data_IF_523416061972
#
_entry.id   IF_523416061972
#
_cell.length_a   1.000
_cell.length_b   1.000
_cell.length_c   1.000
_cell.angle_alpha   90.00
_cell.angle_beta   90.00
_cell.angle_gamma   90.00
#
_symmetry.space_group_name_H-M   'P 1'
#
loop_
_entity.id
_entity.type
_entity.pdbx_description
1 polymer ?
#
# COMPACT_ATOMS: atom_id res chain seq x y z
N UNK A 1 -23.42 -6.10 0.08
CA UNK A 1 -22.02 -5.59 -1.10
C UNK A 1 -23.10 -4.41 -1.62
N UNK A 2 -22.92 -3.26 -1.75
CA UNK A 2 -23.20 -2.35 -2.54
C UNK A 2 -23.54 -2.15 -4.11
N UNK A 3 -24.60 -2.55 -4.92
CA UNK A 3 -24.47 -2.75 -6.45
C UNK A 3 -23.59 -2.24 -8.06
N UNK A 4 -23.01 -0.78 -6.78
CA UNK A 4 -22.27 -0.43 -7.80
C UNK A 4 -20.33 -1.16 -8.01
N UNK A 5 -20.55 -1.77 -6.80
CA UNK A 5 -19.20 -2.26 -6.70
C UNK A 5 -19.74 -3.91 -7.01
N UNK A 6 -20.69 -4.35 -7.34
CA UNK A 6 -21.05 -5.82 -7.99
C UNK A 6 -20.28 -5.62 -8.92
N UNK A 7 -21.41 -4.40 -9.82
CA UNK A 7 -21.10 -3.97 -11.55
C UNK A 7 -19.80 -3.54 -11.70
N UNK A 8 -18.47 -3.27 -10.72
CA UNK A 8 -17.43 -2.93 -11.24
C UNK A 8 -16.85 -4.25 -11.17
N UNK A 9 -16.98 -5.03 -10.04
CA UNK A 9 -16.26 -6.45 -10.44
C UNK A 9 -16.85 -7.04 -11.38
N UNK A 10 -17.99 -7.27 -12.12
CA UNK A 10 -18.35 -8.18 -13.05
C UNK A 10 -17.59 -7.40 -14.62
N UNK A 11 -17.51 -6.00 -14.36
CA UNK A 11 -16.67 -5.19 -15.14
C UNK A 11 -15.07 -6.12 -15.33
N UNK A 12 -14.68 -6.18 -14.27
CA UNK A 12 -13.33 -6.76 -13.70
C UNK A 12 -12.93 -8.29 -14.11
N UNK A 13 -14.14 -8.73 -13.92
CA UNK A 13 -14.75 -10.30 -14.19
C UNK A 13 -14.17 -10.45 -15.84
N UNK A 14 -15.21 -9.46 -16.94
CA UNK A 14 -15.25 -9.76 -18.42
C UNK A 14 -13.80 -9.52 -18.94
N UNK A 15 -13.03 -8.05 -17.99
CA UNK A 15 -11.77 -7.49 -18.40
C UNK A 15 -10.96 -8.83 -18.51
N UNK A 16 -11.39 -10.32 -17.76
CA UNK A 16 -10.04 -11.51 -17.29
C UNK A 16 -9.56 -11.31 -15.93
N UNK A 17 -9.44 -10.30 -15.26
CA UNK A 17 -9.07 -10.40 -13.82
C UNK A 17 -10.17 -11.17 -12.98
N UNK A 18 -9.28 -12.37 -12.93
CA UNK A 18 -9.97 -12.98 -11.54
C UNK A 18 -9.68 -13.15 -10.49
N UNK A 19 -9.82 -14.11 -9.39
CA UNK A 19 -9.86 -13.72 -7.82
C UNK A 19 -9.79 -12.68 -7.66
N UNK A 20 -10.69 -11.42 -7.86
CA UNK A 20 -10.93 -10.38 -6.57
C UNK A 20 -11.82 -10.49 -5.74
N UNK A 21 -11.69 -10.10 -4.60
CA UNK A 21 -12.17 -9.97 -3.62
C UNK A 21 -12.26 -8.48 -2.53
N UNK A 22 -14.05 -8.22 -2.73
CA UNK A 22 -13.96 -6.73 -2.20
C UNK A 22 -14.79 -6.91 -0.63
N UNK A 23 -13.96 -6.04 0.05
CA UNK A 23 -14.04 -6.21 1.15
C UNK A 23 -14.51 -4.93 2.45
N UNK A 24 -16.05 -4.23 2.43
CA UNK A 24 -16.54 -3.24 2.75
C UNK A 24 -16.20 -3.25 4.61
N UNK A 25 -15.46 -1.78 4.99
CA UNK A 25 -15.09 -1.25 5.95
C UNK A 25 -15.69 -0.09 6.41
N UNK A 26 -16.89 0.44 7.13
CA UNK A 26 -17.61 1.87 6.99
C UNK A 26 -18.42 1.79 5.27
N UNK A 27 -18.00 3.25 5.38
CA UNK A 27 -18.19 3.76 3.74
C UNK A 27 -16.92 3.26 2.76
N UNK A 28 -16.29 2.35 3.26
CA UNK A 28 -15.09 2.27 2.45
C UNK A 28 -15.10 0.96 1.83
N UNK A 29 -14.88 0.79 0.03
CA UNK A 29 -15.00 -0.50 -0.46
C UNK A 29 -13.06 -0.47 -0.79
N UNK A 30 -12.56 -1.71 -0.06
CA UNK A 30 -11.15 -2.29 -0.30
C UNK A 30 -11.44 -3.97 -0.95
N UNK A 31 -10.35 -3.59 -2.40
CA UNK A 31 -10.21 -4.68 -3.40
C UNK A 31 -9.10 -5.28 -3.00
N UNK A 32 -9.40 -6.50 -2.61
CA UNK A 32 -7.86 -7.49 -2.75
C UNK A 32 -8.04 -8.60 -3.85
N UNK A 33 -6.62 -9.11 -4.07
CA UNK A 33 -6.76 -10.04 -5.18
C UNK A 33 -6.25 -11.72 -4.08
N UNK A 34 -7.18 -12.45 -4.14
CA UNK A 34 -7.28 -13.89 -3.62
C UNK A 34 -7.19 -15.08 -4.21
N UNK A 35 -5.52 -15.66 -3.57
CA UNK A 35 -5.33 -16.35 -4.52
C UNK A 35 -4.79 -17.34 -3.36
N UNK A 36 -4.81 -18.95 -3.82
CA UNK A 36 -4.24 -20.21 -3.22
C UNK A 36 -3.17 -20.40 -3.27
N UNK A 37 -2.14 -20.43 -2.88
CA UNK A 37 -0.97 -20.36 -2.80
C UNK A 37 -0.11 -21.89 -2.23
N UNK A 38 0.38 -22.97 -3.00
CA UNK A 38 0.65 -24.62 -2.07
C UNK A 38 1.84 -23.93 -1.50
N UNK A 39 1.74 -24.36 0.31
CA UNK A 39 3.19 -23.86 1.01
C UNK A 39 3.45 -25.68 1.17
N UNK A 40 4.65 -25.76 1.26
CA UNK A 40 5.19 -27.07 1.28
C UNK A 40 5.75 -27.49 2.72
N UNK A 41 5.62 -26.12 3.26
CA UNK A 41 6.39 -26.43 4.58
C UNK A 41 5.05 -27.23 5.24
N UNK A 42 4.07 -26.61 5.35
CA UNK A 42 2.94 -27.30 5.50
C UNK A 42 1.59 -27.93 5.48
N UNK A 43 2.43 -28.61 4.16
CA UNK A 43 2.18 -29.35 3.10
C UNK A 43 0.37 -29.31 2.88
N UNK A 44 -0.05 -28.01 2.71
CA UNK A 44 -1.73 -27.82 2.73
C UNK A 44 -1.78 -26.33 1.66
N UNK A 45 -2.59 -25.99 1.03
CA UNK A 45 -3.19 -24.78 0.45
C UNK A 45 -3.42 -23.59 1.03
N UNK A 46 -2.62 -22.49 1.26
CA UNK A 46 -2.46 -21.15 1.81
C UNK A 46 -3.23 -20.72 1.05
N UNK A 47 -4.31 -19.83 2.46
CA UNK A 47 -5.36 -18.82 1.45
C UNK A 47 -3.99 -17.30 1.27
N UNK A 48 -3.88 -16.60 0.45
CA UNK A 48 -3.03 -15.63 0.39
C UNK A 48 -4.14 -14.26 -0.42
N UNK A 49 -4.10 -13.04 0.75
CA UNK A 49 -4.95 -11.77 -0.23
C UNK A 49 -3.57 -11.23 -0.12
N UNK A 50 -4.10 -10.35 -1.21
CA UNK A 50 -2.99 -9.43 -1.60
C UNK A 50 -4.11 -8.03 -1.66
N UNK A 51 -3.68 -7.09 -0.98
CA UNK A 51 -4.65 -5.49 -1.10
C UNK A 51 -4.19 -5.10 -2.34
N UNK A 52 -5.40 -4.49 -3.33
CA UNK A 52 -5.28 -4.23 -4.67
C UNK A 52 -5.30 -2.35 -4.46
N UNK A 53 -6.14 -2.22 -3.74
CA UNK A 53 -6.49 -0.49 -3.98
C UNK A 53 -7.95 -0.74 -3.04
N UNK A 54 -8.26 0.78 -3.29
CA UNK A 54 -9.58 1.74 -2.90
C UNK A 54 -10.08 1.40 -3.61
N UNK A 55 -11.52 1.14 -3.74
CA UNK A 55 -12.79 1.23 -4.70
C UNK A 55 -14.07 2.63 -3.98
N UNK A 56 -13.87 3.72 -4.42
CA UNK A 56 -14.42 4.73 -4.41
C UNK A 56 -15.66 5.01 -5.43
N UNK A 57 -17.06 5.27 -5.10
CA UNK A 57 -18.20 5.36 -5.84
C UNK A 57 -17.71 6.49 -6.76
N UNK A 58 -17.68 7.47 -6.35
CA UNK A 58 -17.02 8.50 -7.51
C UNK A 58 -16.03 8.60 -8.17
N UNK A 59 -14.62 8.03 -7.68
CA UNK A 59 -13.74 8.38 -8.49
C UNK A 59 -12.90 6.88 -8.96
N UNK A 60 -13.84 5.65 -8.54
CA UNK A 60 -13.52 4.20 -9.12
C UNK A 60 -12.19 4.30 -8.31
N UNK A 61 -12.03 2.84 -9.20
CA UNK A 61 -10.93 2.21 -8.47
C UNK A 61 -9.45 2.74 -8.45
N UNK A 62 -9.50 2.72 -7.10
CA UNK A 62 -7.47 3.74 -7.01
C UNK A 62 -6.75 2.83 -6.19
N UNK A 63 -5.74 2.25 -7.41
CA UNK A 63 -5.01 1.04 -7.13
C UNK A 63 -3.98 1.78 -6.23
N UNK A 64 -3.51 0.65 -5.29
CA UNK A 64 -2.46 0.54 -4.22
C UNK A 64 -1.01 1.08 -5.23
N UNK A 65 -0.87 2.54 -4.80
CA UNK A 65 0.74 2.87 -5.41
C UNK A 65 0.28 4.24 -6.31
N UNK A 66 -0.53 4.47 -6.20
CA UNK A 66 -0.96 5.96 -7.63
C UNK A 66 -1.37 7.09 -6.64
N UNK A 67 -1.22 6.92 -5.39
CA UNK A 67 -0.74 8.05 -4.80
C UNK A 67 0.79 8.38 -4.87
N UNK A 68 1.78 7.88 -5.55
CA UNK A 68 2.82 8.75 -6.01
C UNK A 68 2.36 9.94 -6.36
N UNK A 69 2.79 11.03 -5.56
CA UNK A 69 2.42 12.72 -6.54
C UNK A 69 4.29 12.16 -7.22
N UNK A 70 4.31 12.85 -7.81
CA UNK A 70 5.52 12.65 -9.52
C UNK A 70 6.32 13.57 -8.29
N UNK A 71 6.93 13.72 -7.20
CA UNK A 71 8.00 14.27 -7.15
C UNK A 71 8.63 13.81 -5.81
N UNK A 72 8.02 12.96 -4.70
CA UNK A 72 8.66 12.03 -4.03
C UNK A 72 9.92 10.83 -4.14
N UNK A 73 11.47 11.63 -4.54
CA UNK A 73 12.37 11.21 -4.05
C UNK A 73 12.55 10.33 -2.75
N UNK A 74 13.01 9.24 -2.63
CA UNK A 74 13.18 8.89 -1.67
C UNK A 74 14.27 8.97 -1.20
N UNK A 75 15.21 9.15 -0.03
CA UNK A 75 16.11 9.30 0.83
C UNK A 75 16.05 10.51 1.40
N UNK A 76 16.06 11.20 3.01
CA UNK A 76 16.80 10.34 4.10
C UNK A 76 16.79 11.50 5.27
N UNK A 77 15.20 11.06 6.05
CA UNK A 77 15.22 11.64 6.96
C UNK A 77 16.66 10.84 8.01
N UNK A 78 17.00 9.87 7.47
CA UNK A 78 18.04 9.04 8.48
C UNK A 78 19.40 9.47 8.41
N UNK A 79 20.08 10.42 7.20
CA UNK A 79 21.03 10.82 7.03
C UNK A 79 21.43 12.29 7.59
N UNK A 80 20.13 12.91 7.93
CA UNK A 80 20.64 14.01 8.16
C UNK A 80 20.44 14.63 9.97
N UNK A 81 19.65 13.48 10.45
CA UNK A 81 19.28 13.49 11.93
C UNK A 81 20.68 13.02 12.83
N UNK A 82 21.77 12.52 12.70
CA UNK A 82 22.89 12.44 12.81
C UNK A 82 23.68 13.44 13.07
N UNK A 83 24.32 13.86 11.90
CA UNK A 83 25.03 15.09 11.47
C UNK A 83 24.57 16.00 12.35
N UNK A 84 23.25 16.56 12.51
CA UNK A 84 22.99 17.70 13.40
C UNK A 84 23.00 17.41 14.18
N UNK A 85 22.92 16.77 14.88
CA UNK A 85 23.19 16.33 16.57
C UNK A 85 24.89 16.71 16.79
N UNK A 86 25.38 15.97 15.59
CA UNK A 86 27.08 15.84 15.92
C UNK A 86 27.39 17.52 16.27
N UNK A 87 26.93 18.38 14.60
CA UNK A 87 27.19 19.65 14.61
C UNK A 87 26.82 20.94 15.92
N UNK A 88 25.51 20.17 16.48
CA UNK A 88 24.91 21.01 17.41
C UNK A 88 26.01 21.00 18.66
N UNK A 89 26.70 19.57 19.01
CA UNK A 89 27.54 19.12 20.28
C UNK A 89 28.93 19.82 19.90
N UNK A 90 29.76 19.78 18.55
CA UNK A 90 30.53 20.85 17.91
C UNK A 90 30.42 21.83 18.59
N UNK A 91 29.67 22.88 18.89
CA UNK A 91 29.40 24.18 19.07
C UNK A 91 30.05 24.28 20.43
N UNK A 92 29.42 23.71 21.29
CA UNK A 92 29.97 23.48 22.87
C UNK A 92 31.85 23.52 22.83
N UNK A 93 32.56 23.02 21.66
CA UNK A 93 33.55 22.93 22.38
C UNK A 93 34.19 23.91 21.01
N UNK A 94 34.39 25.26 21.58
CA UNK A 94 35.05 26.12 21.34
C UNK A 94 36.35 26.02 21.44
N UNK A 95 37.76 25.66 20.96
CA UNK A 95 38.96 25.57 21.15
C UNK A 95 39.58 26.84 21.72
N UNK A 96 39.37 27.09 23.02
CA UNK A 96 40.51 27.81 23.75
C UNK A 96 41.39 27.74 23.81
N UNK A 97 42.37 28.31 21.86
CA UNK A 97 43.53 28.21 21.80
C UNK A 97 44.42 26.88 21.43
#
# INVERSE_FOLDING_TARGET
MEEWARKWLEAQRRAGKKCLEIKMQGSNCYVYHTTNRYDREIKKGRKVSKYLGKLDKEKGFIPKGQNKAPGAAPRTITEYGSSMLLHEMMKEIQPTI
#
